data_IF_409349787461
#
_entry.id   IF_409349787461
#
_cell.length_a   1.000
_cell.length_b   1.000
_cell.length_c   1.000
_cell.angle_alpha   90.00
_cell.angle_beta   90.00
_cell.angle_gamma   90.00
#
_symmetry.space_group_name_H-M   'P 1'
#
loop_
_entity.id
_entity.type
_entity.pdbx_description
1 polymer ?
#
# COMPACT_ATOMS: atom_id res chain seq x y z
N UNK A 1 -21.63 -21.17 20.76
CA UNK A 1 -21.61 -20.20 19.44
C UNK A 1 -20.62 -18.80 19.57
N UNK A 2 -19.18 -18.82 19.72
CA UNK A 2 -19.17 -17.44 20.65
C UNK A 2 -17.66 -17.26 20.30
N UNK A 3 -17.18 -18.13 19.38
CA UNK A 3 -15.88 -18.07 19.09
C UNK A 3 -15.27 -17.50 17.82
N UNK A 4 -16.03 -16.58 16.97
CA UNK A 4 -15.25 -16.91 15.20
C UNK A 4 -15.76 -15.24 15.18
N UNK A 5 -15.84 -13.77 16.25
CA UNK A 5 -15.79 -12.46 16.23
C UNK A 5 -14.35 -12.13 16.39
N UNK A 6 -13.13 -12.27 16.71
CA UNK A 6 -11.94 -11.82 16.86
C UNK A 6 -11.80 -10.96 15.45
N UNK A 7 -12.87 -10.20 14.56
CA UNK A 7 -12.60 -9.78 13.31
C UNK A 7 -12.68 -8.41 13.74
N UNK A 8 -11.30 -7.82 13.15
CA UNK A 8 -10.93 -6.82 13.49
C UNK A 8 -11.84 -5.71 13.89
N UNK A 9 -11.48 -5.16 15.15
CA UNK A 9 -12.60 -4.81 16.20
C UNK A 9 -12.59 -3.08 16.04
N UNK A 10 -11.87 -2.56 14.80
CA UNK A 10 -11.76 -1.17 14.79
C UNK A 10 -11.90 -0.58 13.29
N UNK A 11 -12.67 0.11 13.62
CA UNK A 11 -13.26 1.06 11.76
C UNK A 11 -12.05 1.86 11.60
N UNK A 12 -11.23 1.69 10.82
CA UNK A 12 -10.48 3.02 11.09
C UNK A 12 -10.92 4.00 9.52
N UNK A 13 -10.70 5.24 10.11
CA UNK A 13 -11.12 6.21 9.22
C UNK A 13 -9.69 6.89 8.28
N UNK A 14 -10.24 7.16 6.63
CA UNK A 14 -9.30 7.65 6.23
C UNK A 14 -8.87 9.21 6.57
N UNK A 15 -7.87 10.01 6.21
CA UNK A 15 -7.28 11.38 6.47
C UNK A 15 -8.97 11.70 6.31
N UNK A 16 -8.17 12.93 7.47
CA UNK A 16 -9.55 14.05 7.75
C UNK A 16 -9.09 15.10 6.61
N UNK A 17 -10.25 16.21 6.01
CA UNK A 17 -9.94 16.95 4.95
C UNK A 17 -8.76 18.51 5.17
N UNK A 18 -8.56 18.54 6.48
CA UNK A 18 -7.22 19.11 7.27
C UNK A 18 -6.15 18.13 7.08
N UNK A 19 -5.94 17.12 7.34
CA UNK A 19 -4.71 16.01 7.07
C UNK A 19 -4.76 16.07 5.59
N UNK A 20 -5.39 16.10 4.86
CA UNK A 20 -5.05 15.95 3.27
C UNK A 20 -4.49 17.13 2.37
N UNK A 21 -5.27 18.44 3.40
CA UNK A 21 -5.03 19.79 2.91
C UNK A 21 -3.16 19.87 3.34
N UNK A 22 -2.76 19.50 4.10
CA UNK A 22 -1.87 19.94 4.74
C UNK A 22 -0.62 18.58 3.78
N UNK A 23 -0.95 17.54 3.36
CA UNK A 23 -0.23 16.43 2.96
C UNK A 23 -0.17 17.22 1.95
N UNK A 24 -1.06 17.59 0.65
CA UNK A 24 -1.39 18.21 -0.70
C UNK A 24 -0.45 19.08 -0.98
N UNK A 25 -0.72 20.41 0.43
CA UNK A 25 -0.49 21.92 0.40
C UNK A 25 1.67 21.49 0.13
N UNK A 26 2.14 20.72 1.27
CA UNK A 26 3.50 20.34 1.39
C UNK A 26 4.20 19.26 -0.19
N UNK A 27 3.10 18.98 -1.22
CA UNK A 27 3.91 18.77 -2.20
C UNK A 27 3.18 19.08 -3.70
N UNK A 28 2.70 20.07 -3.61
CA UNK A 28 1.95 21.17 -4.96
C UNK A 28 2.98 21.52 -5.77
N UNK A 29 3.99 21.72 -5.07
CA UNK A 29 5.35 22.18 -5.77
C UNK A 29 6.51 21.70 -6.16
N UNK A 30 6.01 20.43 -5.90
CA UNK A 30 6.98 19.42 -6.66
C UNK A 30 6.82 19.34 -8.07
N UNK A 31 8.16 19.07 -8.96
CA UNK A 31 8.09 19.00 -10.15
C UNK A 31 7.02 18.48 -10.53
N UNK A 32 7.14 16.77 -10.31
CA UNK A 32 6.00 15.89 -10.53
C UNK A 32 4.63 16.07 -10.81
N UNK A 33 4.19 16.31 -9.96
CA UNK A 33 2.94 17.60 -10.26
C UNK A 33 2.94 19.09 -11.10
N UNK A 34 3.99 18.99 -11.69
CA UNK A 34 4.08 20.16 -12.81
C UNK A 34 2.56 20.45 -13.74
N UNK A 35 2.03 19.42 -14.17
CA UNK A 35 0.20 19.47 -15.01
C UNK A 35 -0.69 20.54 -13.91
N UNK A 36 -1.22 21.35 -14.30
CA UNK A 36 -2.38 22.22 -14.20
C UNK A 36 -3.48 21.72 -13.95
N UNK A 37 -3.31 20.80 -14.36
CA UNK A 37 -4.53 19.55 -14.24
C UNK A 37 -4.53 18.53 -13.15
N UNK A 38 -3.33 17.85 -12.98
CA UNK A 38 -3.14 17.24 -11.70
C UNK A 38 -3.26 18.08 -10.56
N UNK A 39 -2.55 19.28 -10.54
CA UNK A 39 -2.67 20.35 -9.15
C UNK A 39 -4.27 20.47 -9.00
N UNK A 40 -4.98 20.95 -10.02
CA UNK A 40 -6.06 21.41 -9.38
C UNK A 40 -7.16 20.13 -9.00
N UNK A 41 -6.75 18.60 -9.97
CA UNK A 41 -7.39 17.89 -9.01
C UNK A 41 -7.00 17.44 -7.50
N UNK A 42 -5.56 17.66 -7.57
CA UNK A 42 -5.07 17.39 -6.33
C UNK A 42 -5.91 18.82 -5.18
N UNK A 43 -6.15 19.56 -5.51
CA UNK A 43 -6.34 21.16 -4.62
C UNK A 43 -7.87 20.70 -4.18
N UNK A 44 -8.79 19.82 -5.18
CA UNK A 44 -9.96 19.33 -4.95
C UNK A 44 -10.34 18.29 -4.03
N UNK A 45 -9.73 17.08 -3.95
CA UNK A 45 -9.27 16.40 -3.54
C UNK A 45 -9.56 16.32 -2.09
N UNK A 46 -9.40 17.05 -1.01
CA UNK A 46 -9.71 17.00 0.64
C UNK A 46 -11.02 17.69 0.63
N UNK A 47 -11.98 18.08 -0.27
CA UNK A 47 -13.18 18.44 -0.27
C UNK A 47 -14.28 17.72 -0.58
N UNK A 48 -13.46 16.70 -1.80
CA UNK A 48 -14.74 15.88 -2.26
C UNK A 48 -14.81 14.50 -1.56
N UNK A 49 -16.07 14.27 -2.19
CA UNK A 49 -16.63 13.16 -1.15
C UNK A 49 -16.04 11.68 -1.67
N UNK A 50 -16.31 10.74 -0.80
CA UNK A 50 -15.50 9.37 -1.32
C UNK A 50 -15.81 9.06 -2.64
N UNK A 51 -16.99 8.71 -3.56
CA UNK A 51 -17.09 8.71 -4.77
C UNK A 51 -16.70 9.71 -5.74
N UNK A 52 -16.46 10.81 -5.45
CA UNK A 52 -15.78 11.89 -6.84
C UNK A 52 -14.05 11.38 -5.74
N UNK A 53 -13.60 11.17 -5.05
CA UNK A 53 -12.09 10.99 -5.09
C UNK A 53 -11.55 9.97 -5.48
N UNK A 54 -12.45 9.00 -6.25
CA UNK A 54 -12.00 7.69 -6.49
C UNK A 54 -11.68 7.98 -8.57
N UNK A 55 -12.59 8.98 -8.69
CA UNK A 55 -12.27 9.66 -9.99
C UNK A 55 -11.48 10.69 -10.21
N UNK A 56 -10.98 11.37 -8.95
CA UNK A 56 -10.00 12.27 -8.52
C UNK A 56 -8.75 11.70 -8.76
N UNK A 57 -8.62 10.21 -7.80
CA UNK A 57 -7.31 9.72 -7.74
C UNK A 57 -6.91 8.79 -9.15
N UNK A 58 -7.92 8.51 -9.78
CA UNK A 58 -7.70 7.87 -11.04
C UNK A 58 -6.90 8.98 -12.09
N UNK A 59 -7.65 9.65 -12.25
CA UNK A 59 -7.02 11.38 -12.99
C UNK A 59 -6.00 11.54 -12.68
N UNK A 60 -5.51 11.60 -11.40
CA UNK A 60 -4.09 12.00 -11.02
C UNK A 60 -3.24 10.94 -11.34
N UNK A 61 -3.81 9.86 -10.83
CA UNK A 61 -2.66 8.72 -10.98
C UNK A 61 -2.22 8.47 -12.59
N UNK A 62 -3.41 8.13 -13.64
CA UNK A 62 -3.36 8.17 -15.54
C UNK A 62 -2.27 9.45 -15.85
N UNK A 63 -2.20 10.36 -15.18
CA UNK A 63 -1.50 11.86 -15.57
C UNK A 63 -0.20 11.26 -14.81
N UNK A 64 0.32 10.76 -13.87
CA UNK A 64 1.68 10.83 -12.92
C UNK A 64 2.43 9.32 -13.65
N UNK A 65 1.28 8.40 -14.09
CA UNK A 65 2.04 7.42 -14.61
C UNK A 65 2.40 7.21 -16.29
N UNK A 66 2.19 8.05 -17.02
CA UNK A 66 2.21 8.74 -18.66
C UNK A 66 3.92 8.56 -18.62
N UNK A 67 4.51 8.16 -19.46
CA UNK A 67 5.54 8.78 -19.77
C UNK A 67 5.35 9.35 -21.01
N UNK A 68 6.20 10.74 -20.64
CA UNK A 68 6.09 11.84 -21.65
C UNK A 68 6.96 11.42 -22.79
N UNK A 69 6.48 11.22 -24.30
CA UNK A 69 7.68 11.38 -24.96
C UNK A 69 7.80 12.73 -25.85
N UNK A 70 8.74 12.91 -26.49
CA UNK A 70 8.95 14.04 -26.56
C UNK A 70 8.09 13.83 -28.53
N UNK A 71 7.71 14.94 -28.22
CA UNK A 71 6.49 15.88 -29.55
C UNK A 71 5.64 14.99 -30.03
N UNK A 72 5.68 13.71 -29.99
CA UNK A 72 4.56 12.58 -30.77
C UNK A 72 3.58 12.67 -30.33
N UNK A 73 2.29 13.66 -30.32
CA UNK A 73 0.97 13.93 -30.02
C UNK A 73 -0.08 12.31 -30.45
N UNK A 74 0.76 11.21 -30.83
CA UNK A 74 -0.21 10.14 -30.45
C UNK A 74 -0.80 10.56 -29.04
N UNK A 75 -2.17 10.51 -28.67
CA UNK A 75 -2.63 10.26 -28.10
C UNK A 75 -2.66 8.50 -27.32
N UNK A 76 -1.69 7.86 -26.46
CA UNK A 76 -1.96 6.51 -26.06
C UNK A 76 -3.28 6.94 -24.80
N UNK A 77 -4.42 6.19 -25.40
CA UNK A 77 -5.28 5.69 -24.01
C UNK A 77 -4.60 5.40 -23.35
N UNK A 78 -5.01 5.91 -22.12
CA UNK A 78 -3.99 5.87 -20.61
C UNK A 78 -4.26 4.38 -20.67
N UNK A 79 -3.43 3.74 -19.84
CA UNK A 79 -3.49 2.49 -19.38
C UNK A 79 -4.69 1.60 -18.46
N UNK A 80 -5.82 1.41 -18.84
CA UNK A 80 -7.02 1.18 -17.95
C UNK A 80 -6.39 -0.03 -16.94
N UNK A 81 -5.53 0.38 -16.22
CA UNK A 81 -4.98 -0.19 -15.64
C UNK A 81 -5.95 0.47 -13.56
N UNK A 82 -6.03 1.60 -13.82
CA UNK A 82 -6.40 2.54 -12.66
C UNK A 82 -7.66 2.60 -12.37
N UNK A 83 -8.44 2.60 -13.96
CA UNK A 83 -10.00 2.27 -13.81
C UNK A 83 -10.59 0.76 -13.26
N UNK A 84 -9.59 -0.07 -14.13
CA UNK A 84 -10.19 -1.57 -13.69
C UNK A 84 -10.01 -1.79 -12.34
N UNK A 85 -8.74 -1.34 -11.57
CA UNK A 85 -8.55 -1.69 -10.23
C UNK A 85 -9.82 -0.50 -9.58
N UNK A 86 -9.98 0.69 -9.77
CA UNK A 86 -11.04 1.44 -9.28
C UNK A 86 -12.16 0.65 -9.50
N UNK A 87 -12.89 -0.04 -10.46
CA UNK A 87 -14.08 -0.64 -10.71
C UNK A 87 -14.20 -1.94 -9.65
N UNK A 88 -12.81 -2.41 -9.43
CA UNK A 88 -13.04 -3.96 -8.43
C UNK A 88 -13.32 -3.28 -7.02
N UNK A 89 -13.20 -2.29 -6.56
CA UNK A 89 -13.16 -1.91 -5.25
C UNK A 89 -14.71 -1.96 -4.88
N UNK A 90 -15.51 -1.61 -5.70
CA UNK A 90 -17.18 -2.38 -5.85
C UNK A 90 -17.34 -3.53 -5.43
N UNK A 91 -16.17 -4.65 -5.82
CA UNK A 91 -16.66 -5.82 -5.59
C UNK A 91 -16.18 -6.05 -3.75
N UNK A 92 -15.22 -5.05 -3.20
CA UNK A 92 -15.03 -5.54 -1.89
C UNK A 92 -15.58 -5.09 -1.01
N UNK A 93 -16.93 -4.11 -1.40
CA UNK A 93 -18.08 -3.73 -0.91
C UNK A 93 -18.91 -4.85 -0.77
N UNK A 94 -19.23 -5.86 -1.10
CA UNK A 94 -19.50 -6.79 -1.11
C UNK A 94 -19.23 -7.69 0.52
N UNK A 95 -17.32 -7.59 0.48
CA UNK A 95 -16.71 -8.02 1.99
C UNK A 95 -16.87 -7.02 2.76
N UNK A 96 -17.75 -6.10 2.79
CA UNK A 96 -17.91 -5.04 4.20
C UNK A 96 -17.00 -4.14 4.12
N UNK A 97 -15.75 -4.38 3.12
CA UNK A 97 -14.80 -3.34 3.26
C UNK A 97 -14.78 -2.54 1.78
N UNK A 98 -13.88 -1.18 2.33
CA UNK A 98 -14.08 -0.11 1.02
C UNK A 98 -13.09 0.91 0.89
N UNK A 99 -12.85 1.11 -0.43
CA UNK A 99 -11.85 2.73 -0.26
C UNK A 99 -10.69 2.06 -0.26
N UNK A 100 -10.11 0.84 -1.09
CA UNK A 100 -8.97 -0.04 -0.94
C UNK A 100 -8.05 1.09 -2.08
N UNK A 101 -8.59 1.62 -3.04
CA UNK A 101 -7.70 2.31 -4.24
C UNK A 101 -7.71 4.03 -3.67
N UNK A 102 -9.01 4.37 -2.82
CA UNK A 102 -8.37 5.75 -1.89
C UNK A 102 -7.44 5.27 -1.25
N UNK A 103 -7.07 4.74 -0.36
CA UNK A 103 -5.88 3.87 0.44
C UNK A 103 -4.75 3.75 -0.13
N UNK A 104 -4.79 3.46 -0.94
CA UNK A 104 -3.45 3.59 -2.02
C UNK A 104 -3.07 4.71 -2.30
N UNK A 105 -3.90 5.74 -2.41
CA UNK A 105 -3.44 6.89 -2.72
C UNK A 105 -2.98 7.57 -1.28
N UNK A 106 -3.64 7.88 -0.49
CA UNK A 106 -3.42 8.01 0.76
C UNK A 106 -1.99 7.48 1.31
N UNK A 107 -1.69 6.06 1.47
CA UNK A 107 -0.37 6.06 1.66
C UNK A 107 0.68 6.41 0.72
N UNK A 108 0.46 6.97 -0.86
CA UNK A 108 0.78 7.37 -1.57
C UNK A 108 1.45 8.89 -1.13
N UNK A 109 0.89 9.93 -0.53
CA UNK A 109 0.62 11.03 -0.17
C UNK A 109 1.26 10.93 1.08
N UNK A 110 1.29 10.37 2.00
CA UNK A 110 1.46 10.52 3.36
C UNK A 110 3.08 9.71 3.29
N UNK A 111 3.42 8.96 2.27
CA UNK A 111 5.09 8.36 2.29
C UNK A 111 5.64 9.08 1.15
N UNK A 112 5.42 10.07 0.52
CA UNK A 112 5.75 11.01 -0.65
C UNK A 112 6.04 12.23 0.34
N UNK A 113 5.46 12.80 1.50
CA UNK A 113 5.82 13.48 2.49
C UNK A 113 6.70 13.45 3.17
N UNK A 114 6.99 12.14 3.60
CA UNK A 114 8.02 11.71 4.82
C UNK A 114 9.17 11.47 3.47
N UNK A 115 8.92 11.14 2.29
CA UNK A 115 10.19 11.09 1.63
C UNK A 115 10.64 12.36 1.45
N UNK A 116 9.71 13.52 1.39
CA UNK A 116 10.55 15.04 1.15
C UNK A 116 11.07 14.86 2.22
N UNK A 117 10.47 15.56 3.61
CA UNK A 117 11.34 15.62 4.68
C UNK A 117 12.64 14.79 5.11
N UNK A 118 12.63 13.55 4.75
CA UNK A 118 13.53 12.92 4.88
C UNK A 118 15.24 13.58 3.75
N UNK A 119 14.57 13.66 2.34
CA UNK A 119 15.58 14.41 1.26
C UNK A 119 15.77 15.91 1.87
N UNK A 120 14.91 16.81 2.49
CA UNK A 120 15.29 18.29 2.88
C UNK A 120 16.55 18.02 4.30
N UNK A 121 16.18 16.79 5.07
CA UNK A 121 16.86 16.96 6.42
C UNK A 121 18.40 16.13 5.86
N UNK A 122 18.45 15.47 4.72
CA UNK A 122 19.55 14.67 5.01
C UNK A 122 20.41 15.24 3.31
N UNK A 123 19.90 15.51 3.05
CA UNK A 123 20.48 16.56 1.74
C UNK A 123 19.97 15.22 0.14
N UNK A 124 19.74 14.59 0.91
CA UNK A 124 18.86 13.79 -0.39
C UNK A 124 19.81 12.26 -0.54
N UNK A 125 21.24 12.20 0.32
CA UNK A 125 21.97 10.92 0.35
C UNK A 125 21.42 9.69 0.63
N UNK A 126 20.30 10.05 1.52
CA UNK A 126 20.01 8.91 2.35
C UNK A 126 19.09 7.87 1.53
N UNK A 127 18.83 8.33 0.16
CA UNK A 127 17.94 7.26 -1.16
C UNK A 127 19.17 6.95 -2.39
N UNK A 128 20.50 7.18 -1.81
CA UNK A 128 21.73 6.76 -2.70
C UNK A 128 21.95 5.19 -2.30
N UNK A 129 20.99 4.52 -2.49
CA UNK A 129 21.11 2.76 -2.52
C UNK A 129 22.14 2.36 -3.46
N UNK A 130 21.84 1.19 -3.47
CA UNK A 130 23.03 0.50 -4.46
C UNK A 130 22.49 1.16 -6.55
N UNK A 131 21.18 1.04 -6.67
CA UNK A 131 20.65 1.95 -7.56
C UNK A 131 20.57 3.13 -7.55
N UNK A 132 21.03 4.08 -6.58
CA UNK A 132 20.96 5.34 -7.07
C UNK A 132 19.33 5.97 -7.01
N UNK A 133 18.64 5.31 -6.16
CA UNK A 133 17.14 5.91 -6.48
C UNK A 133 16.88 7.38 -6.06
N UNK A 134 18.22 8.29 -5.43
CA UNK A 134 17.59 9.62 -5.40
C UNK A 134 17.01 10.51 -7.10
N UNK A 135 17.83 10.18 -7.59
CA UNK A 135 17.07 10.71 -8.80
C UNK A 135 15.79 10.32 -9.37
N UNK A 136 15.15 9.73 -8.88
CA UNK A 136 13.99 9.15 -9.21
C UNK A 136 13.35 8.42 -8.25
N UNK A 137 13.28 8.99 -6.57
CA UNK A 137 12.55 8.31 -6.00
C UNK A 137 10.89 8.65 -5.61
N UNK A 138 10.90 9.77 -6.13
CA UNK A 138 9.28 9.73 -6.35
C UNK A 138 8.56 9.27 -7.64
N UNK A 139 9.25 8.73 -8.46
CA UNK A 139 8.97 7.57 -9.40
C UNK A 139 8.50 5.99 -8.86
N UNK A 140 9.77 5.87 -8.37
CA UNK A 140 9.91 4.88 -7.67
C UNK A 140 8.76 4.27 -6.27
N UNK A 141 8.14 5.71 -5.56
CA UNK A 141 7.32 5.84 -4.96
C UNK A 141 6.04 5.78 -5.40
N UNK A 142 5.38 6.12 -6.86
CA UNK A 142 4.25 6.39 -6.90
C UNK A 142 4.33 4.95 -7.78
N UNK A 143 5.42 3.98 -8.18
CA UNK A 143 4.68 2.84 -8.54
C UNK A 143 4.79 2.06 -7.43
N UNK A 144 5.26 2.03 -6.45
CA UNK A 144 5.09 1.38 -5.17
C UNK A 144 3.80 1.15 -4.16
N UNK A 145 3.76 2.49 -3.76
CA UNK A 145 2.45 2.40 -3.14
C UNK A 145 1.45 2.53 -4.18
N UNK A 146 1.06 3.01 -5.18
CA UNK A 146 0.03 3.03 -6.04
C UNK A 146 -0.40 1.82 -6.78
N UNK A 147 -0.03 0.79 -6.31
CA UNK A 147 0.16 -0.57 -6.89
C UNK A 147 0.09 -1.45 -5.71
N UNK A 148 0.59 -1.18 -4.87
CA UNK A 148 0.56 -2.33 -3.96
C UNK A 148 -0.37 -3.22 -3.14
N UNK A 149 -1.94 -2.63 -3.72
CA UNK A 149 -2.61 -3.51 -3.51
C UNK A 149 -3.36 -3.97 -4.77
N UNK A 150 -3.03 -4.11 -5.64
CA UNK A 150 -3.33 -4.79 -7.12
C UNK A 150 -3.68 -6.29 -7.27
N UNK A 151 -2.69 -6.51 -6.30
CA UNK A 151 -3.07 -8.15 -6.28
C UNK A 151 -4.22 -8.66 -4.75
N UNK A 152 -4.86 -7.52 -3.89
CA UNK A 152 -5.97 -7.92 -3.38
C UNK A 152 -7.47 -8.67 -3.83
N UNK A 153 -7.45 -8.06 -5.25
CA UNK A 153 -8.84 -9.15 -5.87
C UNK A 153 -9.01 -10.35 -5.77
N UNK A 154 -7.65 -10.97 -6.16
CA UNK A 154 -7.30 -12.28 -6.30
C UNK A 154 -6.78 -12.95 -5.05
N UNK A 155 -6.41 -12.30 -3.48
CA UNK A 155 -6.77 -13.04 -2.67
C UNK A 155 -7.80 -12.73 -2.11
N UNK A 156 -8.65 -12.06 -2.49
CA UNK A 156 -10.19 -12.46 -2.09
C UNK A 156 -11.23 -13.25 -2.72
N UNK A 157 -10.93 -13.62 -4.02
CA UNK A 157 -11.57 -14.00 -4.84
C UNK A 157 -11.83 -15.99 -4.29
N UNK A 158 -11.15 -16.07 -4.12
CA UNK A 158 -11.24 -17.20 -2.56
C UNK A 158 -12.32 -17.51 -1.96
N UNK A 159 -12.01 -16.35 -1.08
CA UNK A 159 -13.51 -16.26 0.29
C UNK A 159 -14.60 -15.78 -0.68
N UNK A 160 -14.62 -14.99 -1.89
CA UNK A 160 -15.61 -14.33 -2.07
C UNK A 160 -16.73 -16.03 -3.06
N UNK A 161 -15.81 -17.01 -3.51
CA UNK A 161 -16.27 -17.80 -3.89
C UNK A 161 -16.65 -18.83 -3.29
N UNK A 162 -16.03 -18.90 -1.99
CA UNK A 162 -16.74 -20.19 -0.89
C UNK A 162 -17.97 -19.02 -0.07
N UNK A 163 -18.21 -17.84 -0.35
CA UNK A 163 -19.29 -17.25 0.27
C UNK A 163 -20.06 -17.80 -0.24
N UNK A 164 -20.53 -17.26 -2.39
CA UNK A 164 -21.09 -17.62 -2.75
C UNK A 164 -21.34 -19.46 -3.14
N UNK A 165 -20.53 -20.18 -2.64
CA UNK A 165 -20.86 -21.67 -2.31
C UNK A 165 -22.01 -22.17 -1.30
N UNK A 166 -21.11 -21.41 -0.07
CA UNK A 166 -22.33 -21.52 1.01
C UNK A 166 -23.59 -20.86 0.63
N UNK A 167 -23.86 -19.92 0.13
CA UNK A 167 -25.01 -19.21 -0.17
C UNK A 167 -25.78 -20.31 -1.04
N UNK A 168 -25.78 -20.69 -2.32
CA UNK A 168 -26.28 -21.71 -2.95
C UNK A 168 -26.73 -22.81 -2.14
N UNK A 169 -25.13 -23.49 -1.68
CA UNK A 169 -25.77 -23.92 -0.36
C UNK A 169 -26.89 -24.27 0.53
N UNK A 170 -27.22 -23.06 0.93
CA UNK A 170 -28.44 -22.74 1.61
C UNK A 170 -29.75 -23.01 1.34
N UNK A 171 -29.45 -22.47 -0.22
CA UNK A 171 -30.64 -22.28 -0.88
C UNK A 171 -31.01 -23.21 -1.81
N UNK A 172 -30.79 -24.56 -1.28
CA UNK A 172 -31.08 -26.04 -2.14
C UNK A 172 -29.83 -25.66 -3.60
N UNK A 173 -29.36 -25.04 -3.93
CA UNK A 173 -29.12 -25.02 -5.41
C UNK A 173 -27.11 -25.71 -5.30
N UNK A 174 -27.21 -27.01 -5.46
CA UNK A 174 -26.14 -27.73 -4.99
C UNK A 174 -25.46 -27.61 -6.37
N UNK A 175 -25.72 -27.96 -7.25
CA UNK A 175 -24.50 -27.87 -8.48
C UNK A 175 -23.80 -26.46 -8.87
N UNK A 176 -24.65 -25.35 -8.33
CA UNK A 176 -24.21 -23.98 -8.69
C UNK A 176 -23.23 -24.24 -7.22
N UNK A 177 -23.45 -24.71 -6.43
CA UNK A 177 -22.87 -24.61 -5.10
C UNK A 177 -21.44 -25.23 -5.01
N UNK A 178 -21.33 -25.83 -6.18
CA UNK A 178 -19.95 -27.08 -6.89
C UNK A 178 -19.32 -26.39 -7.25
N UNK A 179 -20.18 -25.76 -8.52
CA UNK A 179 -18.85 -25.03 -9.40
C UNK A 179 -18.72 -24.25 -8.83
N UNK A 180 -18.71 -23.09 -7.75
CA UNK A 180 -18.38 -21.62 -6.89
C UNK A 180 -17.37 -22.73 -5.90
N UNK A 181 -17.50 -23.88 -5.52
CA UNK A 181 -16.31 -24.85 -4.57
C UNK A 181 -15.05 -25.19 -5.50
N UNK A 182 -15.50 -25.62 -6.93
CA UNK A 182 -14.56 -25.54 -7.54
C UNK A 182 -13.90 -24.89 -8.34
N UNK A 183 -14.44 -23.89 -8.38
CA UNK A 183 -13.80 -22.02 -8.82
C UNK A 183 -12.84 -22.09 -7.57
N UNK A 184 -13.11 -22.07 -6.64
CA UNK A 184 -12.10 -21.19 -5.15
C UNK A 184 -11.41 -22.46 -5.16
N UNK A 185 -10.78 -23.69 -5.95
CA UNK A 185 -9.88 -24.43 -5.68
C UNK A 185 -9.01 -24.20 -6.99
N UNK A 186 -9.29 -24.36 -8.17
CA UNK A 186 -8.88 -23.94 -9.48
C UNK A 186 -8.36 -22.58 -9.87
N UNK A 187 -8.50 -21.12 -8.93
CA UNK A 187 -7.84 -19.97 -9.00
C UNK A 187 -6.42 -20.11 -8.96
N UNK A 188 -5.42 -20.37 -10.31
CA UNK A 188 -4.48 -20.49 -10.40
C UNK A 188 -3.73 -19.28 -11.57
N UNK A 189 -2.69 -18.89 -11.45
CA UNK A 189 -1.98 -17.98 -12.02
C UNK A 189 -1.54 -18.72 -13.43
N UNK A 190 -1.69 -18.18 -14.18
CA UNK A 190 -1.37 -18.53 -15.50
C UNK A 190 -0.03 -18.44 -15.89
N UNK A 191 0.46 -19.24 -16.23
CA UNK A 191 1.92 -19.33 -16.51
C UNK A 191 2.79 -18.00 -17.67
N UNK A 192 1.38 -17.93 -18.69
CA UNK A 192 2.41 -16.90 -19.32
C UNK A 192 2.29 -15.31 -19.07
N UNK A 193 1.81 -14.89 -17.47
CA UNK A 193 1.55 -14.20 -17.15
C UNK A 193 3.26 -13.95 -16.94
N UNK A 194 3.82 -15.09 -16.49
CA UNK A 194 5.30 -14.87 -15.57
C UNK A 194 6.45 -14.98 -16.95
N UNK A 195 6.06 -14.52 -18.17
CA UNK A 195 7.07 -14.10 -19.05
C UNK A 195 6.83 -12.85 -20.11
N UNK A 196 7.31 -11.88 -19.63
CA UNK A 196 7.17 -10.86 -20.66
C UNK A 196 8.14 -10.41 -21.66
N UNK A 197 8.07 -10.40 -22.77
CA UNK A 197 9.29 -9.76 -23.82
C UNK A 197 10.23 -10.57 -23.21
N UNK A 198 11.01 -11.40 -22.83
CA UNK A 198 11.52 -12.55 -22.72
C UNK A 198 12.17 -12.66 -21.00
N UNK A 199 11.58 -11.31 -20.05
CA UNK A 199 11.98 -11.67 -19.12
C UNK A 199 11.16 -12.48 -17.93
N UNK A 200 11.51 -13.54 -17.41
CA UNK A 200 11.20 -14.09 -16.26
C UNK A 200 10.38 -13.22 -15.11
N UNK A 201 9.35 -12.79 -15.27
CA UNK A 201 8.81 -12.01 -14.30
C UNK A 201 9.34 -12.51 -12.11
N UNK A 202 9.26 -13.76 -12.44
CA UNK A 202 9.28 -14.03 -11.48
C UNK A 202 10.81 -14.33 -10.58
N UNK A 203 11.85 -14.55 -11.46
CA UNK A 203 13.16 -14.39 -11.15
C UNK A 203 13.39 -12.98 -10.86
N UNK A 204 12.50 -12.14 -11.93
CA UNK A 204 13.41 -10.79 -11.77
C UNK A 204 12.53 -9.96 -10.43
N UNK A 205 11.52 -10.41 -10.19
CA UNK A 205 10.97 -10.26 -8.50
C UNK A 205 12.05 -10.79 -7.42
N UNK A 206 12.46 -12.01 -7.39
CA UNK A 206 13.46 -12.76 -6.87
C UNK A 206 14.87 -11.94 -6.52
N UNK A 207 15.26 -11.60 -7.87
CA UNK A 207 16.33 -10.75 -7.45
C UNK A 207 15.91 -9.45 -6.76
N UNK A 208 15.20 -8.96 -6.98
CA UNK A 208 14.72 -7.70 -6.04
C UNK A 208 14.53 -7.83 -4.83
N UNK A 209 14.07 -9.17 -4.28
CA UNK A 209 14.26 -9.11 -2.88
C UNK A 209 15.69 -9.61 -2.64
N UNK A 210 16.41 -10.56 -3.04
CA UNK A 210 17.94 -10.81 -3.19
C UNK A 210 18.48 -9.34 -2.51
N UNK A 211 18.26 -8.55 -4.00
CA UNK A 211 18.84 -7.35 -3.43
C UNK A 211 18.41 -6.30 -2.34
N UNK A 212 17.36 -6.28 -1.86
CA UNK A 212 16.68 -5.76 -0.80
C UNK A 212 16.68 -6.43 0.63
N UNK A 213 17.42 -7.44 0.94
CA UNK A 213 17.47 -7.93 2.34
C UNK A 213 18.75 -8.54 2.72
N UNK A 214 19.12 -8.09 4.12
CA UNK A 214 20.38 -8.57 4.49
C UNK A 214 19.87 -9.84 4.75
N UNK A 215 20.48 -11.02 4.14
CA UNK A 215 20.40 -12.42 4.03
C UNK A 215 21.40 -13.36 3.26
N UNK A 216 21.09 -14.18 3.43
CA UNK A 216 22.10 -15.63 2.65
C UNK A 216 21.07 -16.06 1.55
N UNK A 217 21.00 -16.47 0.51
CA UNK A 217 19.91 -17.08 -0.91
C UNK A 217 18.88 -18.17 0.11
N UNK A 218 19.13 -18.72 1.39
CA UNK A 218 18.52 -19.57 1.79
C UNK A 218 17.36 -18.67 2.58
N UNK A 219 17.81 -17.61 3.18
CA UNK A 219 16.86 -16.30 3.10
C UNK A 219 15.68 -15.81 2.56
N UNK A 220 16.29 -15.89 1.10
CA UNK A 220 15.92 -15.44 0.01
C UNK A 220 14.42 -16.62 -0.35
N UNK A 221 15.09 -17.37 -0.75
CA UNK A 221 13.99 -18.43 -0.69
C UNK A 221 12.94 -18.99 0.28
N UNK A 222 13.26 -18.72 1.33
CA UNK A 222 12.43 -18.88 2.37
C UNK A 222 11.19 -17.43 2.26
N UNK A 223 11.33 -16.11 2.37
CA UNK A 223 10.80 -15.28 2.14
C UNK A 223 10.04 -15.49 0.74
N UNK A 224 10.70 -15.82 -0.31
CA UNK A 224 10.03 -15.80 -1.73
C UNK A 224 8.87 -16.72 -1.35
N UNK A 225 8.96 -18.56 -0.90
CA UNK A 225 8.41 -19.13 -0.68
C UNK A 225 6.87 -18.89 0.33
N UNK A 226 7.24 -18.01 1.11
CA UNK A 226 5.97 -17.83 2.21
C UNK A 226 5.25 -16.43 1.22
N UNK A 227 5.64 -16.06 0.42
CA UNK A 227 4.71 -14.75 -0.42
C UNK A 227 4.24 -15.28 -1.44
N UNK A 228 5.11 -16.08 -2.39
CA UNK A 228 4.73 -16.89 -3.92
C UNK A 228 3.32 -17.90 -3.51
N UNK A 229 3.47 -18.79 -2.32
CA UNK A 229 2.96 -20.34 -2.01
C UNK A 229 1.37 -19.57 -1.28
N UNK A 230 0.08 -20.14 -1.55
CA UNK A 230 -0.79 -19.71 -1.35
C UNK A 230 -0.81 -20.25 0.80
N UNK A 231 -1.61 -19.49 1.80
CA UNK A 231 -1.41 -19.36 3.12
C UNK A 231 -2.44 -21.18 3.16
N UNK A 232 -2.42 -21.43 4.16
CA UNK A 232 -3.77 -22.50 4.96
C UNK A 232 -4.81 -22.36 4.49
N UNK A 233 -5.36 -21.44 4.00
CA UNK A 233 -6.69 -20.97 3.46
C UNK A 233 -6.69 -21.29 2.22
N UNK A 234 -6.06 -21.11 1.50
CA UNK A 234 -5.79 -21.29 0.06
C UNK A 234 -5.51 -19.59 -0.53
N UNK A 235 -5.08 -18.51 0.23
CA UNK A 235 -5.19 -17.18 -0.17
C UNK A 235 -3.77 -17.04 -0.87
N UNK A 236 -3.82 -16.54 -1.84
CA UNK A 236 -2.67 -15.72 -2.12
C UNK A 236 -2.44 -14.52 -1.30
N UNK A 237 -1.05 -14.18 -1.21
CA UNK A 237 -0.57 -13.10 -0.92
C UNK A 237 -0.79 -12.20 -1.81
N UNK A 238 -1.58 -10.65 -1.68
CA UNK A 238 -1.76 -9.66 -2.46
C UNK A 238 -0.47 -9.12 -2.20
N UNK A 239 0.50 -8.82 -1.84
CA UNK A 239 1.51 -7.61 -2.23
C UNK A 239 2.62 -8.89 -3.21
N UNK A 240 2.84 -10.06 -2.85
CA UNK A 240 3.60 -10.86 -4.41
C UNK A 240 3.00 -10.94 -4.96
N UNK A 241 1.38 -10.66 -5.50
CA UNK A 241 0.29 -10.40 -6.43
C UNK A 241 0.55 -9.06 -7.40
N UNK A 242 0.62 -8.41 -6.34
CA UNK A 242 0.64 -7.29 -7.03
C UNK A 242 2.09 -6.25 -7.64
N UNK A 243 3.29 -7.28 -7.01
CA UNK A 243 4.47 -7.12 -7.77
C UNK A 243 4.55 -7.80 -8.80
N UNK A 244 3.81 -9.27 -9.20
CA UNK A 244 3.88 -9.51 -10.73
C UNK A 244 3.20 -9.11 -11.42
N UNK A 245 1.78 -8.42 -11.17
CA UNK A 245 1.15 -7.78 -11.76
C UNK A 245 1.14 -6.19 -12.48
N UNK A 246 1.95 -5.80 -11.76
CA UNK A 246 3.10 -4.07 -11.40
C UNK A 246 4.36 -4.34 -12.65
N UNK A 247 5.14 -5.66 -12.83
CA UNK A 247 6.28 -6.25 -13.38
C UNK A 247 5.54 -5.98 -14.98
N UNK A 248 4.43 -7.40 -14.61
CA UNK A 248 4.23 -7.32 -16.51
C UNK A 248 3.74 -6.00 -17.15
N UNK A 249 2.71 -5.58 -16.00
CA UNK A 249 1.74 -4.65 -16.88
C UNK A 249 2.75 -3.29 -17.53
N UNK A 250 3.80 -3.19 -16.57
CA UNK A 250 4.92 -1.89 -16.47
C UNK A 250 5.62 -2.20 -17.71
N UNK A 251 6.35 -3.31 -17.62
CA UNK A 251 7.41 -3.69 -18.60
C UNK A 251 6.47 -4.27 -19.74
N UNK A 252 5.54 -4.77 -20.26
CA UNK A 252 4.48 -4.56 -21.29
C UNK A 252 4.80 -3.02 -22.12
N UNK A 253 4.01 -2.08 -20.75
CA UNK A 253 4.14 -0.91 -21.26
C UNK A 253 5.48 0.03 -21.85
N UNK A 254 6.49 -0.53 -21.15
CA UNK A 254 7.52 0.22 -21.81
C UNK A 254 8.02 -0.69 -23.24
N UNK A 255 7.89 -1.67 -23.42
CA UNK A 255 7.77 -2.43 -24.51
C UNK A 255 6.97 -1.61 -25.63
N UNK A 256 5.84 -1.63 -25.35
CA UNK A 256 5.18 -1.26 -26.36
C UNK A 256 5.62 0.45 -26.69
N UNK A 257 6.00 1.25 -25.76
CA UNK A 257 7.15 2.45 -25.62
C UNK A 257 8.43 2.23 -26.62
N UNK A 258 8.63 1.43 -26.66
CA UNK A 258 9.89 0.93 -27.51
C UNK A 258 11.26 1.53 -26.45
N UNK A 259 10.97 1.49 -24.97
CA UNK A 259 11.75 1.94 -24.50
C UNK A 259 12.44 0.87 -23.72
N UNK A 260 12.41 -0.55 -23.48
CA UNK A 260 13.38 -1.66 -23.27
C UNK A 260 14.63 -1.45 -23.94
N UNK A 261 14.94 -1.15 -24.93
CA UNK A 261 16.00 -0.71 -26.20
C UNK A 261 16.60 0.21 -26.16
N UNK A 262 16.13 1.00 -25.20
CA UNK A 262 16.95 2.67 -25.00
C UNK A 262 18.04 2.49 -23.79
N UNK A 263 19.19 2.76 -23.75
CA UNK A 263 20.18 2.76 -23.01
C UNK A 263 19.98 3.32 -21.91
N UNK A 264 19.47 4.83 -22.49
CA UNK A 264 19.09 6.37 -21.34
C UNK A 264 18.01 5.88 -20.29
N UNK A 265 17.10 4.95 -20.59
CA UNK A 265 15.82 4.50 -19.54
C UNK A 265 16.20 3.10 -19.19
N UNK A 266 16.70 2.75 -19.06
CA UNK A 266 17.27 1.68 -18.38
C UNK A 266 17.14 1.35 -16.72
N UNK A 267 17.36 2.74 -15.92
CA UNK A 267 16.95 3.08 -14.75
C UNK A 267 15.52 2.54 -14.42
N UNK A 268 14.65 2.68 -15.57
CA UNK A 268 12.77 2.66 -15.18
C UNK A 268 13.13 1.30 -14.43
N UNK A 269 13.74 -0.51 -15.63
CA UNK A 269 13.79 -1.41 -15.08
C UNK A 269 14.41 -1.77 -13.70
N UNK A 270 15.55 -0.85 -13.18
CA UNK A 270 16.03 -1.21 -12.48
C UNK A 270 15.65 -0.72 -11.14
N UNK A 271 14.64 0.46 -11.44
CA UNK A 271 13.93 1.20 -10.40
C UNK A 271 12.17 0.20 -10.00
N UNK A 272 11.69 -0.55 -11.38
CA UNK A 272 10.71 -1.69 -11.28
C UNK A 272 10.61 -2.61 -10.69
N UNK A 273 12.18 -3.48 -10.61
CA UNK A 273 12.78 -4.05 -9.74
C UNK A 273 12.37 -4.19 -8.66
N UNK A 274 13.14 -2.64 -7.91
CA UNK A 274 12.96 -2.56 -6.40
C UNK A 274 11.62 -2.13 -6.13
N UNK A 275 10.37 -1.70 -7.17
CA UNK A 275 9.45 -1.22 -6.28
C UNK A 275 8.47 -2.51 -6.15
N UNK A 276 8.72 -3.70 -7.23
CA UNK A 276 8.23 -4.69 -6.91
C UNK A 276 8.70 -5.65 -5.79
N UNK A 277 10.43 -5.45 -5.66
CA UNK A 277 10.40 -6.16 -4.63
C UNK A 277 10.00 -5.46 -3.03
N UNK A 278 9.87 -4.62 -2.95
CA UNK A 278 8.96 -3.27 -2.16
C UNK A 278 7.71 -3.70 -1.95
N UNK A 279 6.89 -4.17 -2.66
CA UNK A 279 5.19 -4.37 -3.11
C UNK A 279 5.52 -5.64 -2.42
N UNK A 280 6.38 -7.06 -2.97
CA UNK A 280 6.84 -8.05 -2.09
C UNK A 280 7.06 -8.60 -0.97
N UNK A 281 7.27 -7.73 -0.13
CA UNK A 281 8.29 -7.26 0.86
C UNK A 281 7.46 -7.20 2.48
N UNK A 282 6.77 -5.63 1.86
CA UNK A 282 5.80 -5.08 2.97
C UNK A 282 4.37 -5.90 3.36
N UNK A 283 4.26 -7.22 2.25
CA UNK A 283 3.41 -8.08 2.65
C UNK A 283 3.69 -9.52 3.34
N UNK A 284 4.70 -9.25 3.54
CA UNK A 284 5.25 -10.21 4.86
C UNK A 284 4.25 -10.43 6.01
N UNK A 285 3.69 -11.93 5.76
CA UNK A 285 2.91 -12.31 6.93
C UNK A 285 3.09 -12.15 8.77
N UNK A 286 2.51 -11.79 9.37
CA UNK A 286 3.19 -11.43 10.68
C UNK A 286 3.30 -13.16 11.34
N UNK A 287 2.87 -14.37 10.76
CA UNK A 287 3.60 -15.60 11.07
C UNK A 287 4.38 -15.52 11.21
N UNK A 288 4.86 -14.83 10.33
CA UNK A 288 6.67 -14.93 9.81
C UNK A 288 7.57 -13.45 9.56
N UNK A 289 7.02 -12.52 10.73
CA UNK A 289 7.37 -11.12 11.41
C UNK A 289 9.13 -11.44 11.81
N UNK A 290 9.40 -12.56 12.33
CA UNK A 290 11.21 -12.87 11.84
C UNK A 290 11.60 -12.36 10.96
N UNK A 291 11.01 -12.55 9.85
CA UNK A 291 11.93 -12.75 8.39
C UNK A 291 11.89 -10.99 8.47
N UNK A 292 10.90 -9.93 8.63
CA UNK A 292 10.70 -8.30 8.54
C UNK A 292 12.36 -8.31 8.95
N UNK A 293 12.85 -8.96 9.68
CA UNK A 293 14.18 -8.19 10.56
C UNK A 293 15.26 -8.22 9.16
N UNK A 294 15.04 -8.82 8.23
CA UNK A 294 16.38 -9.00 6.88
C UNK A 294 15.93 -7.53 5.66
N UNK A 295 14.80 -6.61 6.50
CA UNK A 295 14.68 -5.74 6.08
C UNK A 295 15.23 -4.33 5.80
N UNK A 296 15.78 -3.47 5.52
CA UNK A 296 16.73 -2.33 5.44
C UNK A 296 16.34 -1.46 4.96
N UNK A 297 16.37 -0.59 4.93
CA UNK A 297 15.79 0.95 4.80
C UNK A 297 17.39 0.73 4.04
N UNK A 298 18.66 1.19 3.70
CA UNK A 298 19.69 1.27 3.31
C UNK A 298 19.47 0.45 1.87
N UNK A 299 18.91 -0.83 1.99
CA UNK A 299 18.87 -1.85 1.11
C UNK A 299 17.79 -1.66 0.24
N UNK A 300 16.61 -1.50 0.72
CA UNK A 300 15.50 -1.05 -0.14
C UNK A 300 14.43 0.07 0.61
N UNK A 301 14.77 1.13 0.27
CA UNK A 301 13.92 2.38 1.11
C UNK A 301 12.46 2.23 0.86
N UNK A 302 12.04 1.68 -0.17
CA UNK A 302 10.79 1.82 -0.65
C UNK A 302 9.69 1.07 0.04
N UNK A 303 10.43 -0.55 0.19
CA UNK A 303 9.84 -1.75 1.08
C UNK A 303 9.58 -0.99 2.62
N UNK A 304 10.28 -0.23 3.04
CA UNK A 304 10.37 -0.06 4.59
C UNK A 304 9.33 1.10 4.57
N UNK A 305 9.14 1.64 3.94
CA UNK A 305 8.45 2.93 3.51
C UNK A 305 7.18 2.84 3.63
N UNK A 306 7.17 1.28 2.49
CA UNK A 306 5.31 0.90 2.46
C UNK A 306 4.88 0.34 3.73
N UNK A 307 5.50 -0.53 4.42
CA UNK A 307 5.44 -1.20 5.17
C UNK A 307 5.18 -0.59 6.59
N UNK A 308 5.74 0.91 6.54
CA UNK A 308 5.38 1.77 7.66
C UNK A 308 4.55 2.64 7.38
N UNK A 309 4.31 3.18 5.55
CA UNK A 309 3.22 4.16 6.09
C UNK A 309 1.67 3.50 5.56
N UNK A 310 1.78 2.03 4.92
CA UNK A 310 0.70 1.33 4.62
C UNK A 310 0.25 1.11 6.36
N UNK A 311 1.02 0.38 7.25
CA UNK A 311 0.53 0.04 8.81
C UNK A 311 -0.10 1.09 9.80
N UNK A 312 0.79 2.56 9.07
CA UNK A 312 0.18 3.97 9.84
C UNK A 312 -1.39 4.28 8.94
N UNK A 313 -1.48 3.62 7.63
CA UNK A 313 -2.74 3.98 7.34
C UNK A 313 -4.22 3.13 7.18
N UNK A 314 -3.75 1.82 7.67
CA UNK A 314 -4.52 0.77 8.41
C UNK A 314 -5.96 0.16 7.59
N UNK A 315 -6.01 -0.94 7.01
CA UNK A 315 -6.40 -1.04 5.96
C UNK A 315 -8.05 -1.47 5.93
N UNK A 316 -8.42 -1.27 7.67
CA UNK A 316 -9.74 -2.01 8.01
C UNK A 316 -10.93 -0.77 7.85
N UNK A 317 -11.22 -0.21 6.75
CA UNK A 317 -12.44 0.64 6.79
C UNK A 317 -13.51 -0.25 5.93
N UNK A 318 -13.98 -0.50 7.07
CA UNK A 318 -15.63 -1.31 7.24
C UNK A 318 -16.45 -0.04 6.46
N UNK A 319 -17.66 -1.01 5.95
CA UNK A 319 -19.02 -0.45 5.30
C UNK A 319 -19.77 -0.26 6.54
N UNK A 320 -20.00 -0.83 7.61
CA UNK A 320 -20.34 -0.82 9.19
C UNK A 320 -19.41 -0.46 10.06
N UNK A 321 -18.90 0.82 10.31
CA UNK A 321 -17.76 1.05 11.65
C UNK A 321 -18.84 1.20 12.38
N UNK A 322 -17.90 0.35 13.37
CA UNK A 322 -18.88 -0.46 14.88
C UNK A 322 -19.01 0.81 15.87
N UNK A 323 -20.42 0.63 16.48
CA UNK A 323 -21.16 1.34 17.22
C UNK A 323 -19.94 1.21 18.52
N UNK A 324 -19.37 0.51 18.62
CA UNK A 324 -18.76 -0.18 19.84
C UNK A 324 -17.44 -0.11 19.70
N UNK A 325 -16.97 0.05 18.75
CA UNK A 325 -15.29 0.36 18.88
C UNK A 325 -14.70 1.41 18.36
N UNK A 326 -14.03 1.92 18.13
CA UNK A 326 -12.81 3.00 17.92
C UNK A 326 -12.69 3.22 16.41
N UNK A 327 -13.07 4.20 15.93
CA UNK A 327 -12.55 5.01 14.40
C UNK A 327 -11.53 5.53 14.92
N UNK A 328 -10.07 5.72 14.08
CA UNK A 328 -9.01 7.14 14.17
C UNK A 328 -8.80 7.07 12.88
N UNK A 329 -8.67 8.87 12.61
CA UNK A 329 -8.71 9.38 11.37
C UNK A 329 -6.85 10.09 11.74
N UNK A 330 -6.07 10.21 10.61
CA UNK A 330 -4.92 11.39 10.48
C UNK A 330 -5.55 12.70 10.69
N UNK A 331 -5.83 13.07 11.77
CA UNK A 331 -6.15 14.75 11.77
C UNK A 331 -5.40 15.56 11.38
N UNK A 332 -3.93 15.68 11.93
CA UNK A 332 -2.94 16.99 11.47
C UNK A 332 -1.87 16.01 11.09
N UNK A 333 -1.04 16.36 10.17
CA UNK A 333 0.30 16.20 9.56
C UNK A 333 1.26 17.66 9.69
N UNK A 334 2.63 17.51 10.61
CA UNK A 334 3.52 18.43 10.61
C UNK A 334 5.07 17.86 10.78
N UNK A 335 5.98 18.74 10.23
CA UNK A 335 7.08 18.58 10.24
C UNK A 335 7.82 19.23 11.10
N UNK A 336 8.89 19.19 11.63
CA UNK A 336 9.61 20.19 11.88
C UNK A 336 11.13 19.57 12.29
N UNK A 337 12.19 19.96 11.51
CA UNK A 337 13.44 19.15 11.30
C UNK A 337 13.40 17.78 11.59
N UNK A 338 13.97 16.91 12.46
CA UNK A 338 13.93 15.52 11.98
C UNK A 338 12.93 14.80 13.18
N UNK A 339 11.34 15.55 12.83
CA UNK A 339 10.30 14.84 13.77
C UNK A 339 9.35 15.17 12.37
N UNK A 340 8.60 13.82 11.98
CA UNK A 340 7.60 14.49 11.81
C UNK A 340 6.08 13.47 13.01
N UNK A 341 5.27 14.70 13.02
CA UNK A 341 3.99 14.32 13.86
C UNK A 341 3.09 14.15 13.14
N UNK A 342 2.24 13.12 13.98
CA UNK A 342 1.15 12.69 13.10
C UNK A 342 0.01 12.76 14.11
N UNK A 343 -0.62 13.57 14.08
CA UNK A 343 -2.11 13.32 15.11
C UNK A 343 -3.32 13.00 14.59
N UNK A 344 -3.61 12.01 15.54
CA UNK A 344 -4.44 11.13 14.89
C UNK A 344 -5.93 11.16 15.79
N UNK A 345 -7.18 11.70 15.42
CA UNK A 345 -8.19 12.34 16.43
C UNK A 345 -9.27 10.69 16.54
N UNK A 346 -9.31 9.93 17.74
CA UNK A 346 -10.45 9.26 17.74
C UNK A 346 -11.40 9.40 17.85
N UNK A 347 -12.55 8.69 17.43
CA UNK A 347 -14.08 9.28 17.42
C UNK A 347 -14.88 8.29 18.23
N UNK A 348 -15.45 8.68 19.17
CA UNK A 348 -16.78 7.95 19.83
C UNK A 348 -17.46 8.57 20.48
N UNK A 349 -18.65 8.02 20.79
CA UNK A 349 -20.03 8.95 21.58
C UNK A 349 -19.67 7.50 22.91
N UNK A 350 -18.79 7.79 23.90
CA UNK A 350 -19.38 7.01 25.49
C UNK A 350 -18.61 5.01 24.85
N UNK A 351 -17.36 5.65 25.07
CA UNK A 351 -16.92 4.62 25.54
C UNK A 351 -16.99 3.62 26.86
N UNK A 352 -17.05 2.27 27.27
CA UNK A 352 -16.66 1.76 28.32
C UNK A 352 -15.32 2.07 28.43
N UNK A 353 -15.26 2.14 29.57
CA UNK A 353 -13.26 1.55 30.06
C UNK A 353 -12.26 0.62 29.53
N UNK A 354 -13.36 -0.42 29.19
CA UNK A 354 -12.78 -1.43 28.69
C UNK A 354 -12.27 -1.59 26.98
N UNK A 355 -13.32 -0.95 26.54
CA UNK A 355 -13.13 -0.46 25.58
C UNK A 355 -12.32 0.15 24.70
N UNK A 356 -11.77 1.47 25.68
CA UNK A 356 -10.92 2.25 26.02
C UNK A 356 -9.36 1.68 25.76
N UNK A 357 -9.36 0.66 27.39
CA UNK A 357 -8.02 -0.09 27.58
C UNK A 357 -7.77 -1.19 26.50
N UNK A 358 -8.65 -1.98 25.79
CA UNK A 358 -8.72 -2.47 24.53
C UNK A 358 -7.90 -1.73 23.23
N UNK A 359 -8.55 -1.01 23.00
CA UNK A 359 -7.71 0.45 22.07
C UNK A 359 -6.35 0.42 22.35
N UNK A 360 -6.27 1.03 23.45
CA UNK A 360 -4.96 1.22 24.26
C UNK A 360 -3.95 0.06 23.86
N UNK A 361 -4.19 -0.98 24.19
CA UNK A 361 -3.34 -2.28 23.82
C UNK A 361 -3.26 -2.31 22.75
N UNK A 362 -4.12 -2.79 21.99
CA UNK A 362 -3.93 -2.30 20.34
C UNK A 362 -3.35 -1.58 19.62
N UNK A 363 -3.35 -0.37 20.02
CA UNK A 363 -2.48 0.76 19.60
C UNK A 363 -1.18 0.59 19.75
N UNK A 364 -1.24 0.06 21.02
CA UNK A 364 0.36 -0.05 21.64
C UNK A 364 0.95 -1.55 20.56
N UNK A 365 0.26 -2.72 20.80
CA UNK A 365 0.54 -3.58 19.78
C UNK A 365 1.08 -2.99 18.42
N UNK A 366 0.33 -2.35 18.06
CA UNK A 366 0.81 -1.94 16.14
C UNK A 366 1.60 -0.60 16.78
N UNK A 367 2.07 -0.11 17.49
CA UNK A 367 3.25 0.70 17.64
C UNK A 367 4.51 -0.39 17.38
N UNK A 368 4.50 -1.25 18.34
CA UNK A 368 5.63 -2.44 18.41
C UNK A 368 6.01 -2.94 16.73
N UNK A 369 4.93 -3.27 16.16
CA UNK A 369 4.90 -3.71 14.76
C UNK A 369 5.48 -2.60 13.78
N UNK A 370 4.83 -1.36 13.87
CA UNK A 370 6.35 -0.04 12.93
C UNK A 370 7.54 -0.20 13.84
N UNK A 371 7.81 -0.71 14.61
CA UNK A 371 9.42 -0.35 15.25
C UNK A 371 9.80 -1.35 14.17
N UNK A 372 10.72 -1.02 12.97
CA UNK A 372 11.38 -1.61 11.65
C UNK A 372 12.90 -2.10 12.63
N UNK A 373 13.37 -3.24 12.60
CA UNK A 373 14.17 -3.73 12.70
C UNK A 373 15.60 -2.94 12.31
N UNK A 374 15.65 -1.88 11.37
CA UNK A 374 16.83 -1.61 10.95
C UNK A 374 16.78 0.03 10.41
N UNK A 375 16.98 0.98 11.22
CA UNK A 375 16.55 2.39 10.79
C UNK A 375 17.99 2.78 9.71
N UNK A 376 17.41 3.81 9.24
CA UNK A 376 18.12 4.77 7.82
C UNK A 376 19.74 4.64 8.43
N UNK A 377 20.72 4.74 7.65
CA UNK A 377 22.26 4.54 7.88
C UNK A 377 22.69 5.78 6.89
N UNK A 378 23.58 7.29 7.72
CA UNK A 378 23.86 6.86 8.94
C UNK A 378 22.55 7.14 9.64
N UNK A 379 22.82 7.29 11.07
CA UNK A 379 21.72 7.15 11.65
C UNK A 379 20.93 8.58 11.76
N UNK A 380 19.90 9.01 10.79
CA UNK A 380 18.92 10.21 11.27
C UNK A 380 18.41 10.07 12.16
N UNK A 381 18.32 11.31 12.75
CA UNK A 381 17.59 11.22 13.99
C UNK A 381 16.18 11.30 13.71
N UNK A 382 15.61 10.93 12.64
CA UNK A 382 14.37 11.15 12.39
C UNK A 382 13.63 10.29 12.85
N UNK A 383 12.21 11.11 13.33
CA UNK A 383 11.43 10.38 14.21
C UNK A 383 10.31 10.16 13.91
N UNK A 384 9.23 9.28 13.94
CA UNK A 384 8.18 9.71 14.23
C UNK A 384 7.59 9.80 14.81
N UNK A 385 6.52 10.20 15.18
CA UNK A 385 5.97 10.10 16.72
C UNK A 385 4.60 10.91 16.02
N UNK A 386 3.36 9.26 16.37
CA UNK A 386 2.19 9.59 16.22
C UNK A 386 1.54 9.88 17.72
N UNK A 387 0.51 10.62 17.62
CA UNK A 387 -0.29 10.75 18.94
C UNK A 387 -1.75 10.67 18.42
N UNK A 388 -2.63 9.77 19.32
CA UNK A 388 -3.72 9.77 19.73
C UNK A 388 -4.53 10.60 20.41
N UNK A 389 -5.97 11.37 20.15
CA UNK A 389 -6.32 12.21 20.64
C UNK A 389 -7.57 11.94 20.87
N UNK A 390 -8.54 11.96 21.93
CA UNK A 390 -9.55 11.64 22.31
C UNK A 390 -10.49 13.04 22.03
N UNK A 391 -11.58 12.70 21.07
CA UNK A 391 -12.53 14.12 21.53
C UNK A 391 -13.59 14.10 22.62
N UNK A 392 -13.32 14.62 23.88
CA UNK A 392 -13.94 15.38 24.82
C UNK A 392 -13.60 14.10 26.50
N UNK A 393 -13.32 13.85 26.33
CA UNK A 393 -13.23 12.77 27.38
C UNK A 393 -11.87 13.41 28.36
N UNK A 394 -12.06 12.95 29.67
CA UNK A 394 -10.59 13.10 30.79
C UNK A 394 -9.53 12.23 29.98
N UNK A 395 -8.86 13.40 29.43
CA UNK A 395 -7.45 12.82 29.07
C UNK A 395 -6.93 11.77 29.09
N UNK A 396 -7.65 10.81 28.10
CA UNK A 396 -6.25 9.57 27.71
C UNK A 396 -5.04 10.95 27.15
N UNK A 397 -4.12 10.63 28.07
CA UNK A 397 -2.95 11.45 28.15
C UNK A 397 -1.92 10.92 26.99
N UNK A 398 -2.12 11.58 25.84
CA UNK A 398 -1.50 10.96 24.41
C UNK A 398 -0.62 9.85 24.05
N UNK A 399 -1.67 9.18 23.77
CA UNK A 399 -0.27 7.65 23.32
C UNK A 399 0.56 8.22 22.36
N UNK A 400 1.98 8.68 22.82
CA UNK A 400 3.37 8.80 21.61
C UNK A 400 3.64 7.55 21.18
N UNK A 401 3.64 7.52 19.94
CA UNK A 401 4.78 6.60 19.55
C UNK A 401 5.67 7.20 18.67
N UNK A 402 6.75 6.69 19.29
CA UNK A 402 7.90 7.10 18.40
C UNK A 402 8.44 5.98 17.60
N UNK A 403 8.49 6.29 16.52
CA UNK A 403 9.34 5.46 15.46
C UNK A 403 10.34 5.44 14.77
#
# INVERSE_FOLDING_TARGET
>A
MRLFYKKNIYSVTSFTEIAEGKLIENILHLEAFSSSSVRRQLCFYPVAIESEKDKIVTDILDELWKIKKGKSRKKSNGSPLFSVFRDFDSVFTILENKGHFIHSFEVFLLGLNIINVLIQNSGGDIFNSRINFSKHIYYSWLLTSSAHDFGYPLEVASELTKKFSLLYKKIYMKDISNQFSDLSKNITLDSSLLNVQGIDIEEFILDGIRLSIIGNNKDVKKIHNVLSEKDNKGRYNHGYISALILCRTYIQYLSDLKILDKKNDAWRVDILKMAAAGIALHAIPKAHISLIKHLSFNLNPLAYLLYLVDNLQDWHRSLRPSKIFPSYSLHNFTSQSNTIHLSYSLYHKSWPDSTIKDTINYLKEKASIIKLPQKPTPSSNFKIVADFLTNGGPTLKSLKVVL
#
